data_IF_544717972935
#
_entry.id   IF_544717972935
#
_cell.length_a   1.000
_cell.length_b   1.000
_cell.length_c   1.000
_cell.angle_alpha   90.00
_cell.angle_beta   90.00
_cell.angle_gamma   90.00
#
_symmetry.space_group_name_H-M   'P 1'
#
loop_
_entity.id
_entity.type
_entity.pdbx_description
1 polymer ?
#
# COMPACT_ATOMS: atom_id res chain seq x y z
N UNK A 1 -20.04 12.07 7.05
CA UNK A 1 -19.62 12.69 5.86
C UNK A 1 -18.80 11.79 4.95
N UNK A 2 -19.00 11.75 3.42
CA UNK A 2 -18.13 10.40 2.53
C UNK A 2 -16.79 10.86 2.67
N UNK A 3 -16.36 9.58 2.98
CA UNK A 3 -14.45 9.69 2.71
C UNK A 3 -14.09 10.15 1.48
N UNK A 4 -13.07 10.93 1.13
CA UNK A 4 -12.58 11.08 -0.25
C UNK A 4 -12.00 10.14 -0.88
N UNK A 5 -12.67 9.52 -2.26
CA UNK A 5 -11.94 7.92 -2.46
C UNK A 5 -9.94 8.27 -2.44
N UNK A 6 -9.42 7.21 -2.55
CA UNK A 6 -8.16 7.37 -2.68
C UNK A 6 -7.51 8.15 -3.83
N UNK A 7 -7.92 8.07 -4.95
CA UNK A 7 -7.68 8.44 -5.93
C UNK A 7 -8.49 9.87 -5.71
N UNK A 8 -9.14 10.53 -5.69
CA UNK A 8 -9.29 12.10 -5.18
C UNK A 8 -8.21 12.42 -4.20
N UNK A 9 -7.41 11.87 -3.18
CA UNK A 9 -7.29 12.52 -2.03
C UNK A 9 -5.16 12.39 -3.29
N UNK A 10 -5.13 11.59 -3.88
CA UNK A 10 -3.65 11.74 -4.68
C UNK A 10 -4.26 12.98 -5.40
N UNK A 11 -5.20 13.06 -6.22
CA UNK A 11 -5.44 14.33 -7.52
C UNK A 11 -5.19 15.27 -6.78
N UNK A 12 -5.58 15.44 -5.91
CA UNK A 12 -5.57 16.77 -4.92
C UNK A 12 -4.33 16.94 -4.46
N UNK A 13 -3.73 16.65 -4.05
CA UNK A 13 -2.14 16.46 -4.13
C UNK A 13 -1.48 16.75 -5.06
N UNK A 14 -1.62 16.03 -5.78
CA UNK A 14 -1.05 15.99 -7.49
C UNK A 14 -1.25 17.71 -8.01
N UNK A 15 -2.88 18.33 -7.85
CA UNK A 15 -2.56 19.65 -8.07
C UNK A 15 -2.12 20.64 -7.29
N UNK A 16 -2.05 20.31 -5.57
CA UNK A 16 -1.44 21.31 -5.06
C UNK A 16 0.04 21.58 -5.51
N UNK A 17 0.71 20.14 -6.04
CA UNK A 17 2.23 20.01 -6.08
C UNK A 17 2.66 20.67 -7.66
N UNK A 18 0.83 21.02 -8.13
CA UNK A 18 1.49 21.49 -9.65
C UNK A 18 1.76 23.54 -9.65
N UNK A 19 0.44 23.85 -8.31
CA UNK A 19 0.64 24.72 -7.90
C UNK A 19 2.01 25.53 -7.66
N UNK A 20 2.39 24.60 -6.56
CA UNK A 20 3.69 25.03 -5.67
C UNK A 20 4.74 24.80 -6.87
N UNK A 21 4.86 23.86 -7.31
CA UNK A 21 5.86 24.03 -9.02
C UNK A 21 5.51 24.97 -9.73
N UNK A 22 4.26 25.59 -10.06
CA UNK A 22 4.68 26.56 -11.04
C UNK A 22 5.15 27.96 -10.30
N UNK A 23 4.78 28.47 -9.23
CA UNK A 23 5.09 29.41 -8.16
C UNK A 23 6.43 29.60 -8.20
N UNK A 24 7.84 28.34 -7.64
CA UNK A 24 8.83 28.34 -6.92
C UNK A 24 9.76 28.38 -8.74
N UNK A 25 9.22 27.61 -9.72
CA UNK A 25 9.61 27.07 -10.69
C UNK A 25 8.86 27.44 -11.91
N UNK A 26 8.66 28.91 -12.78
CA UNK A 26 8.12 29.16 -13.61
C UNK A 26 8.75 28.52 -14.58
N UNK A 27 7.99 27.79 -15.64
CA UNK A 27 8.61 27.70 -17.43
C UNK A 27 9.10 28.73 -17.71
N UNK A 28 10.88 28.50 -18.58
CA UNK A 28 11.28 29.68 -18.81
C UNK A 28 11.01 29.44 -20.25
N UNK A 29 10.83 28.78 -21.04
CA UNK A 29 10.35 28.07 -22.34
C UNK A 29 9.54 27.69 -22.59
N UNK A 30 8.80 27.87 -24.22
CA UNK A 30 7.53 27.37 -24.70
C UNK A 30 7.61 25.69 -24.20
N UNK A 31 8.77 25.28 -24.76
CA UNK A 31 8.95 23.85 -24.91
C UNK A 31 9.58 22.65 -23.69
N UNK A 32 10.13 23.82 -22.57
CA UNK A 32 9.77 23.16 -21.16
C UNK A 32 8.22 23.32 -20.49
N UNK A 33 7.72 24.17 -20.74
CA UNK A 33 5.98 24.37 -20.51
C UNK A 33 5.14 23.11 -21.04
N UNK A 34 5.42 22.79 -22.56
CA UNK A 34 4.95 21.71 -23.19
C UNK A 34 5.44 19.81 -22.86
N UNK A 35 6.64 20.27 -22.15
CA UNK A 35 7.05 19.48 -21.39
C UNK A 35 6.47 18.76 -20.00
N UNK A 36 6.29 19.83 -19.48
CA UNK A 36 5.84 20.02 -18.17
C UNK A 36 4.42 19.35 -18.03
N UNK A 37 3.53 20.07 -19.05
CA UNK A 37 2.62 19.58 -19.27
C UNK A 37 1.79 18.41 -19.92
N UNK A 38 3.06 17.89 -20.92
CA UNK A 38 2.89 16.49 -21.09
C UNK A 38 3.07 15.23 -19.58
N UNK A 39 4.22 15.57 -18.90
CA UNK A 39 4.19 15.32 -17.86
C UNK A 39 3.12 15.08 -16.33
N UNK A 40 2.67 16.11 -16.44
CA UNK A 40 1.08 16.20 -15.50
C UNK A 40 -0.03 15.56 -16.33
N UNK A 41 -0.18 15.62 -17.61
CA UNK A 41 -1.09 14.93 -18.42
C UNK A 41 -1.26 13.37 -18.17
N UNK A 42 -0.06 12.94 -17.65
CA UNK A 42 0.50 11.32 -17.75
C UNK A 42 0.31 10.69 -16.92
N UNK A 43 1.13 11.74 -15.58
CA UNK A 43 0.60 11.60 -14.04
C UNK A 43 -0.63 11.49 -13.52
N UNK A 44 -1.40 12.57 -14.18
CA UNK A 44 -3.19 12.77 -13.59
C UNK A 44 -3.62 11.35 -14.55
N UNK A 45 -3.27 10.98 -15.56
CA UNK A 45 -3.71 10.01 -16.14
C UNK A 45 -3.69 8.69 -15.57
N UNK A 46 -2.11 8.36 -15.16
CA UNK A 46 -2.12 7.47 -14.25
C UNK A 46 -2.74 7.23 -12.33
N UNK A 47 -2.93 8.33 -12.16
CA UNK A 47 -3.65 8.41 -10.71
C UNK A 47 -5.15 7.76 -11.21
N UNK A 48 -5.88 8.73 -12.22
CA UNK A 48 -6.74 7.93 -12.72
C UNK A 48 -6.94 6.41 -13.25
N UNK A 49 -6.23 6.02 -13.74
CA UNK A 49 -6.18 4.74 -13.89
C UNK A 49 -5.80 3.62 -13.57
N UNK A 50 -4.51 3.57 -12.51
CA UNK A 50 -4.30 2.90 -11.62
C UNK A 50 -5.09 2.27 -10.87
N UNK A 51 -5.09 0.70 -11.26
CA UNK A 51 -6.19 0.41 -10.06
C UNK A 51 -5.88 -0.36 -8.82
N UNK A 52 -4.36 0.20 -8.57
CA UNK A 52 -4.40 -0.10 -7.49
C UNK A 52 -3.21 1.19 -6.97
N UNK A 53 -3.43 2.40 -6.14
CA UNK A 53 -2.47 3.49 -5.97
C UNK A 53 -1.60 3.19 -4.83
N UNK A 54 -1.87 2.00 -3.60
CA UNK A 54 -1.10 1.83 -3.44
C UNK A 54 -0.11 0.23 -3.19
N UNK A 55 1.04 0.24 -3.07
CA UNK A 55 2.07 -1.39 -3.27
C UNK A 55 0.71 -1.96 -2.27
N UNK A 56 0.67 -3.30 -3.08
CA UNK A 56 0.30 -4.55 -2.31
C UNK A 56 1.47 -5.23 -1.47
N UNK A 57 1.02 -5.18 -0.28
CA UNK A 57 2.42 -6.45 0.61
C UNK A 57 2.70 -7.44 -0.28
N UNK A 58 3.48 -8.41 -0.63
CA UNK A 58 3.68 -8.90 -1.40
C UNK A 58 3.40 -10.17 -0.35
N UNK A 59 2.33 -11.38 -1.34
CA UNK A 59 1.45 -12.37 -1.01
C UNK A 59 2.96 -13.35 -0.29
N UNK A 60 3.44 -14.00 0.58
CA UNK A 60 4.07 -15.42 0.96
C UNK A 60 3.40 -16.40 -0.50
N UNK A 61 4.41 -16.90 -0.88
CA UNK A 61 3.45 -18.04 -2.11
C UNK A 61 4.38 -18.82 -1.16
N UNK A 62 3.84 -19.93 0.31
CA UNK A 62 4.14 -20.78 1.04
C UNK A 62 2.52 -21.12 1.25
N UNK A 63 3.01 -22.83 1.34
CA UNK A 63 1.68 -22.83 2.05
C UNK A 63 0.88 -22.77 3.09
N UNK A 64 -0.48 -22.38 3.07
CA UNK A 64 -1.12 -21.61 4.14
C UNK A 64 -0.70 -22.37 5.43
N UNK A 65 -0.32 -23.55 5.48
CA UNK A 65 -0.10 -24.26 7.17
C UNK A 65 1.49 -23.95 7.79
N UNK A 66 2.05 -23.35 6.48
CA UNK A 66 3.51 -23.17 6.89
C UNK A 66 3.62 -21.24 7.34
N UNK A 67 2.47 -20.52 6.97
CA UNK A 67 2.69 -19.50 6.99
C UNK A 67 1.75 -19.61 8.63
N UNK A 68 0.71 -19.96 8.56
CA UNK A 68 0.43 -19.93 10.07
C UNK A 68 1.15 -20.63 10.89
N UNK A 69 1.88 -21.37 10.94
CA UNK A 69 3.04 -22.14 11.81
C UNK A 69 4.33 -20.86 11.86
N UNK A 70 4.50 -20.10 11.16
CA UNK A 70 5.78 -18.75 11.28
C UNK A 70 4.88 -18.22 11.91
N UNK A 71 3.66 -17.43 11.64
CA UNK A 71 2.63 -16.56 12.20
C UNK A 71 2.25 -17.39 13.64
N UNK A 72 2.97 -18.21 14.07
CA UNK A 72 2.16 -18.81 15.43
C UNK A 72 3.46 -18.33 16.52
N UNK A 73 4.60 -18.43 16.10
CA UNK A 73 5.66 -18.07 16.66
C UNK A 73 6.59 -16.80 16.94
N UNK A 74 5.45 -15.91 16.25
CA UNK A 74 5.63 -14.01 16.15
C UNK A 74 4.54 -13.69 17.00
N UNK A 75 4.62 -12.63 17.80
CA UNK A 75 3.61 -12.63 18.86
C UNK A 75 2.96 -11.01 17.48
N UNK A 76 4.08 -10.44 17.21
CA UNK A 76 3.59 -9.53 16.32
C UNK A 76 2.93 -9.94 14.78
N UNK A 77 2.58 -10.91 14.73
CA UNK A 77 1.55 -11.65 13.20
C UNK A 77 0.77 -12.49 13.71
N UNK A 78 0.58 -12.55 15.25
CA UNK A 78 -0.72 -13.37 15.94
C UNK A 78 -2.28 -12.58 15.04
N UNK A 79 -2.16 -11.84 14.78
CA UNK A 79 -3.16 -11.67 14.12
C UNK A 79 -3.51 -11.72 12.86
N UNK A 80 -2.76 -12.20 11.90
CA UNK A 80 -2.65 -12.90 10.73
C UNK A 80 -3.24 -13.92 10.88
N UNK A 81 -2.26 -15.13 12.07
CA UNK A 81 -2.42 -16.05 12.41
C UNK A 81 -4.23 -16.36 12.33
N UNK A 82 -4.57 -15.77 13.40
CA UNK A 82 -6.49 -15.53 14.29
C UNK A 82 -6.94 -15.23 12.12
N UNK A 83 -6.73 -14.22 11.64
CA UNK A 83 -7.33 -14.00 10.61
C UNK A 83 -7.41 -15.64 9.51
N UNK A 84 -6.73 -15.70 9.90
CA UNK A 84 -6.00 -17.18 8.85
C UNK A 84 -7.25 -18.53 9.35
N UNK A 85 -6.98 -18.84 10.66
CA UNK A 85 -7.06 -20.20 11.15
C UNK A 85 -8.69 -19.98 11.54
N UNK A 86 -8.82 -18.80 12.14
CA UNK A 86 -9.86 -18.54 13.28
C UNK A 86 -9.99 -18.69 14.76
N UNK A 87 -8.73 -19.05 15.24
CA UNK A 87 -8.34 -19.71 16.40
C UNK A 87 -6.89 -19.15 16.70
N UNK A 88 -6.59 -18.45 18.16
CA UNK A 88 -5.53 -18.22 18.72
C UNK A 88 -4.33 -19.49 18.95
N UNK A 89 -3.35 -19.28 18.19
CA UNK A 89 -2.13 -19.48 18.02
C UNK A 89 -1.96 -20.70 19.76
N UNK A 90 -2.49 -19.75 20.69
CA UNK A 90 -2.15 -20.85 22.06
C UNK A 90 -2.76 -21.72 22.36
N UNK A 91 -4.19 -21.99 21.70
CA UNK A 91 -4.86 -23.09 21.63
C UNK A 91 -4.03 -24.64 20.93
N UNK A 92 -3.05 -24.04 20.30
CA UNK A 92 -2.12 -24.83 20.00
C UNK A 92 -1.06 -25.53 21.36
N UNK A 93 0.19 -24.47 21.80
CA UNK A 93 0.39 -24.51 22.97
C UNK A 93 0.38 -25.42 24.02
N UNK A 94 -1.11 -25.46 23.97
CA UNK A 94 -1.96 -26.46 25.15
C UNK A 94 -1.42 -27.36 24.80
N UNK A 95 -1.96 -28.13 23.59
CA UNK A 95 -2.31 -29.27 22.78
C UNK A 95 -1.21 -30.01 22.43
N UNK A 96 -0.22 -30.81 23.05
CA UNK A 96 0.76 -31.74 22.60
C UNK A 96 2.45 -31.25 22.91
N UNK A 97 3.24 -31.36 23.00
CA UNK A 97 4.72 -32.15 23.67
C UNK A 97 5.54 -30.85 22.80
N UNK A 98 6.04 -30.43 23.67
CA UNK A 98 7.73 -29.74 23.76
C UNK A 98 8.31 -29.65 22.53
N UNK A 99 8.46 -28.47 21.59
CA UNK A 99 9.42 -27.45 21.12
C UNK A 99 9.11 -26.08 21.00
N UNK A 100 9.69 -25.53 21.89
CA UNK A 100 9.94 -24.17 22.09
C UNK A 100 11.38 -24.02 22.59
N UNK A 101 12.13 -23.99 22.22
CA UNK A 101 13.63 -23.89 22.66
C UNK A 101 14.62 -23.21 21.57
#
# INVERSE_FOLDING_TARGET
>A
MPRSSLHQQYLESYIFFMIIQALFRPAQTLEDLSQELTTDINCISAIQQARYLNSRPPVLKSSSLHLAWEWAQSPADHHRFVNMLRVSPEVFCNATIQVCS
#
